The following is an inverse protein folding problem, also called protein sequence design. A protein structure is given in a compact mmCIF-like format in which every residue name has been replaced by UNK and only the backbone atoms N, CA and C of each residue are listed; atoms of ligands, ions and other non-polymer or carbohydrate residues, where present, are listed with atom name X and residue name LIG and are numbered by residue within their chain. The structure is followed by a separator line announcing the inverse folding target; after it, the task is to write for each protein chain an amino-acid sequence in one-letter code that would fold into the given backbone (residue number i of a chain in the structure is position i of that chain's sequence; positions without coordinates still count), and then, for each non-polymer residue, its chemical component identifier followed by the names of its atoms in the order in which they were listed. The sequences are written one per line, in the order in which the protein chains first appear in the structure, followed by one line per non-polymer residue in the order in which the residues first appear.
data_IF_580003965998
#
_entry.id   IF_580003965998
#
_cell.length_a   1.000
_cell.length_b   1.000
_cell.length_c   1.000
_cell.angle_alpha   90.00
_cell.angle_beta   90.00
_cell.angle_gamma   90.00
#
_symmetry.space_group_name_H-M   'P 1'
#
loop_
_entity.id
_entity.type
_entity.pdbx_description
1 polymer ?
#
# COMPACT_ATOMS: atom_id res chain seq x y z
N UNK A 1 5.20 21.66 9.68
CA UNK A 1 4.55 20.57 10.60
C UNK A 1 6.37 19.60 10.96
N UNK A 2 5.88 19.67 12.69
CA UNK A 2 7.03 18.26 12.90
C UNK A 2 6.37 17.21 12.90
N UNK A 3 7.27 16.09 12.65
CA UNK A 3 6.99 14.40 12.67
C UNK A 3 6.36 14.06 13.34
N UNK A 4 5.88 14.62 15.05
CA UNK A 4 5.13 14.24 15.48
C UNK A 4 3.26 14.66 14.85
N UNK A 5 3.24 15.25 14.36
CA UNK A 5 1.98 16.18 14.12
C UNK A 5 1.96 15.15 12.44
N UNK A 6 3.19 15.42 11.77
CA UNK A 6 2.91 14.30 10.43
C UNK A 6 2.66 12.66 10.98
N UNK A 7 3.34 12.41 11.95
CA UNK A 7 2.68 10.95 12.37
C UNK A 7 1.40 10.92 12.89
N UNK A 8 0.62 12.01 13.85
CA UNK A 8 -0.81 12.10 14.39
C UNK A 8 -1.69 11.96 12.69
N UNK A 9 -1.39 12.71 11.97
CA UNK A 9 -2.00 13.21 10.98
C UNK A 9 -1.88 11.61 9.86
N UNK A 10 -0.60 11.08 9.88
CA UNK A 10 -0.58 10.03 9.09
C UNK A 10 -0.85 8.56 9.82
N UNK A 11 -1.18 8.34 10.57
CA UNK A 11 -0.84 7.19 11.73
C UNK A 11 0.02 6.40 11.45
N UNK A 12 1.50 7.08 11.03
CA UNK A 12 2.84 6.44 10.95
C UNK A 12 3.39 6.62 12.18
N UNK A 13 4.05 5.90 12.25
CA UNK A 13 5.03 5.90 13.62
C UNK A 13 6.20 6.44 12.86
N UNK A 14 7.02 7.74 14.06
CA UNK A 14 7.85 8.44 13.44
C UNK A 14 8.89 7.60 13.19
N UNK A 15 9.08 6.13 13.82
CA UNK A 15 10.46 5.78 12.78
C UNK A 15 10.46 5.08 11.58
N UNK A 16 8.59 4.61 11.51
CA UNK A 16 8.11 4.54 9.96
C UNK A 16 8.67 5.87 8.67
N UNK A 17 8.65 6.69 9.82
CA UNK A 17 8.66 8.41 8.75
C UNK A 17 9.99 8.39 8.86
N UNK A 18 10.88 8.57 9.61
CA UNK A 18 12.50 8.51 9.63
C UNK A 18 13.22 7.50 8.48
N UNK A 19 12.17 6.19 8.20
CA UNK A 19 12.63 4.80 7.47
C UNK A 19 12.33 5.66 5.95
N UNK A 20 11.14 6.21 5.62
CA UNK A 20 10.83 6.45 4.71
C UNK A 20 11.82 7.44 3.90
N UNK A 21 12.10 8.61 5.26
CA UNK A 21 13.33 9.70 5.36
C UNK A 21 14.68 8.74 4.52
N UNK A 22 15.35 8.21 5.12
CA UNK A 22 16.35 7.05 4.75
C UNK A 22 16.26 6.55 3.36
N UNK A 23 15.14 6.02 2.92
CA UNK A 23 14.90 5.27 1.70
C UNK A 23 14.53 6.28 0.65
N UNK A 24 14.77 7.31 0.43
CA UNK A 24 14.11 8.76 -0.10
C UNK A 24 12.70 8.75 -0.89
N UNK A 25 11.84 8.06 0.00
CA UNK A 25 10.80 7.77 -0.46
C UNK A 25 9.79 8.99 -0.16
N UNK A 26 10.54 9.74 1.13
CA UNK A 26 10.13 10.87 1.16
C UNK A 26 10.78 11.97 0.86
N UNK A 27 10.36 12.47 -0.88
CA UNK A 27 11.39 13.83 -1.61
C UNK A 27 11.46 15.02 -0.84
N UNK A 28 12.89 15.13 -0.99
CA UNK A 28 13.61 16.36 -0.15
C UNK A 28 12.35 17.75 0.09
N UNK A 29 11.79 17.59 -1.24
CA UNK A 29 11.05 19.19 -1.25
C UNK A 29 10.34 18.68 0.03
N UNK A 30 9.80 18.15 0.20
CA UNK A 30 8.74 18.35 1.41
C UNK A 30 9.36 18.39 2.84
N UNK A 31 10.52 18.52 2.99
CA UNK A 31 11.64 18.87 4.05
C UNK A 31 12.36 19.62 3.86
N UNK A 32 12.02 20.63 4.96
CA UNK A 32 13.07 21.81 5.40
C UNK A 32 13.49 22.00 6.63
N UNK A 33 13.87 22.95 6.90
CA UNK A 33 14.85 23.17 8.18
C UNK A 33 13.99 24.97 8.80
N UNK A 34 13.55 24.91 9.97
CA UNK A 34 13.09 25.89 10.59
C UNK A 34 14.25 26.45 10.66
N UNK A 35 13.98 28.40 11.56
CA UNK A 35 15.24 29.06 12.05
C UNK A 35 15.83 28.07 13.07
N UNK A 36 14.94 27.38 14.01
CA UNK A 36 16.18 26.97 14.48
C UNK A 36 16.56 25.29 14.62
N UNK A 37 16.93 25.24 13.31
CA UNK A 37 17.80 24.31 12.60
C UNK A 37 17.10 22.78 12.94
N UNK A 38 15.50 22.94 13.02
CA UNK A 38 14.65 21.70 13.42
C UNK A 38 14.15 21.09 12.01
N UNK A 39 13.71 19.89 11.73
CA UNK A 39 13.31 19.53 10.75
C UNK A 39 11.65 19.74 10.78
N UNK A 40 11.88 19.89 9.56
CA UNK A 40 9.80 20.41 9.70
C UNK A 40 9.28 19.84 8.09
N UNK A 41 8.51 19.12 7.96
CA UNK A 41 7.88 18.71 6.48
C UNK A 41 6.60 19.92 6.15
N UNK A 42 6.13 20.20 5.10
CA UNK A 42 5.30 20.62 4.41
C UNK A 42 3.83 19.66 4.67
N UNK A 43 2.72 20.24 4.54
CA UNK A 43 1.52 19.90 4.61
C UNK A 43 1.23 19.13 3.69
N UNK A 44 1.65 18.99 2.39
CA UNK A 44 1.52 18.16 1.28
C UNK A 44 2.01 16.70 1.43
N UNK A 45 3.06 16.82 2.14
CA UNK A 45 3.77 15.33 2.40
C UNK A 45 2.74 14.73 3.27
N UNK A 46 1.66 14.93 4.31
CA UNK A 46 0.51 14.06 4.53
C UNK A 46 -0.48 12.95 3.46
N UNK A 47 -0.64 14.44 2.54
CA UNK A 47 -1.42 13.42 1.24
C UNK A 47 -0.80 12.53 0.76
N UNK A 48 0.55 12.72 0.35
CA UNK A 48 1.83 11.87 -0.48
C UNK A 48 1.82 10.78 0.49
N UNK A 49 1.74 10.87 1.70
CA UNK A 49 2.34 9.84 2.57
C UNK A 49 1.13 8.90 2.86
N UNK A 50 -0.57 9.36 2.46
CA UNK A 50 -1.60 8.82 2.05
C UNK A 50 -1.45 8.09 0.89
N UNK A 51 -0.98 8.58 0.28
CA UNK A 51 -0.82 7.59 -1.52
C UNK A 51 0.27 6.60 -1.41
N UNK A 52 1.21 6.89 -0.70
CA UNK A 52 2.51 6.12 -0.75
C UNK A 52 1.76 4.42 0.16
N UNK A 53 1.00 4.94 1.02
CA UNK A 53 0.24 4.41 1.96
C UNK A 53 -1.02 3.05 1.43
N UNK A 54 -1.52 4.16 0.11
CA UNK A 54 -2.21 3.19 -0.64
C UNK A 54 -1.71 2.26 -1.26
N UNK A 55 -0.57 2.92 -2.30
CA UNK A 55 0.26 1.89 -2.95
C UNK A 55 0.56 0.57 -2.24
N UNK A 56 1.22 1.02 -1.00
CA UNK A 56 1.46 -0.11 -0.52
C UNK A 56 0.74 -1.65 -0.16
N UNK A 57 -0.80 -0.98 0.45
CA UNK A 57 -1.89 -2.04 0.60
C UNK A 57 -2.40 -2.71 -0.52
N UNK A 58 -2.14 -1.81 -1.95
CA UNK A 58 -2.32 -2.79 -3.17
C UNK A 58 -1.19 -3.24 -3.10
N UNK A 59 -0.14 -3.78 -2.62
CA UNK A 59 0.99 -4.73 -3.04
C UNK A 59 1.89 -4.30 -3.56
N UNK A 60 2.21 -3.18 -3.72
CA UNK A 60 3.47 -2.48 -4.27
C UNK A 60 4.67 -2.22 -2.61
N UNK A 61 6.06 -2.77 -3.16
CA UNK A 61 6.99 -2.65 -2.37
C UNK A 61 7.63 -0.99 -2.06
N UNK A 62 8.46 -0.87 -0.83
CA UNK A 62 8.64 0.39 -0.83
C UNK A 62 9.67 0.72 -2.19
N UNK A 63 10.59 -0.14 -2.31
CA UNK A 63 11.79 -0.01 -3.66
C UNK A 63 10.68 0.08 -4.64
N UNK A 64 9.87 -0.31 -5.25
CA UNK A 64 8.89 -0.01 -6.73
C UNK A 64 8.37 1.09 -6.54
N UNK A 65 7.88 1.80 -5.51
CA UNK A 65 7.39 3.31 -4.89
C UNK A 65 8.27 3.98 -5.02
N UNK A 66 10.28 3.68 -4.87
CA UNK A 66 11.03 4.72 -4.90
C UNK A 66 10.99 5.01 -6.28
N UNK A 67 11.12 3.76 -7.48
CA UNK A 67 11.20 3.80 -9.01
C UNK A 67 10.51 4.67 -9.56
N UNK A 68 8.89 4.34 -9.06
CA UNK A 68 7.90 5.13 -9.40
C UNK A 68 8.06 6.35 -9.38
N UNK A 69 8.53 6.78 -8.28
CA UNK A 69 8.87 8.14 -8.24
C UNK A 69 10.13 9.11 -8.27
N UNK A 70 11.16 8.13 -8.70
CA UNK A 70 12.73 8.44 -9.28
C UNK A 70 12.30 9.20 -10.37
N UNK A 71 13.26 9.65 -11.20
CA UNK A 71 13.96 10.14 -12.62
C UNK A 71 14.18 8.83 -13.25
N UNK A 72 13.51 7.35 -13.08
CA UNK A 72 13.11 6.33 -14.17
C UNK A 72 11.96 6.91 -15.29
N UNK A 73 12.80 6.28 -15.96
CA UNK A 73 11.58 6.31 -17.44
C UNK A 73 10.21 5.94 -17.67
N UNK A 74 9.56 7.00 -17.97
CA UNK A 74 7.79 6.94 -18.29
C UNK A 74 7.59 5.27 -18.51
N UNK A 75 8.35 4.97 -19.20
CA UNK A 75 8.00 3.16 -19.76
C UNK A 75 8.67 2.41 -18.60
N UNK A 76 9.24 2.34 -17.98
CA UNK A 76 9.32 1.97 -16.82
C UNK A 76 8.72 1.96 -15.50
N UNK A 77 8.15 3.09 -15.15
CA UNK A 77 6.95 3.54 -14.38
C UNK A 77 5.40 2.95 -14.86
N UNK A 78 5.58 2.83 -16.30
CA UNK A 78 4.16 2.32 -16.82
C UNK A 78 4.28 0.66 -16.66
N UNK A 79 5.02 0.06 -17.19
CA UNK A 79 5.16 -1.40 -17.09
C UNK A 79 5.08 -1.71 -15.79
N UNK A 80 5.68 -1.05 -14.44
CA UNK A 80 5.51 -1.71 -13.08
C UNK A 80 3.86 -1.12 -12.58
N UNK A 81 3.06 -0.31 -12.93
CA UNK A 81 1.76 0.08 -12.53
C UNK A 81 0.92 -1.02 -13.61
N UNK A 82 1.16 -1.21 -14.74
CA UNK A 82 0.48 -2.47 -15.78
C UNK A 82 0.33 -3.94 -14.89
N UNK A 83 1.77 -3.92 -14.68
CA UNK A 83 2.04 -5.59 -13.82
C UNK A 83 0.94 -5.73 -12.27
N UNK A 84 1.07 -4.38 -11.75
CA UNK A 84 0.41 -4.49 -10.74
C UNK A 84 -1.06 -4.48 -10.69
N UNK A 85 -1.56 -3.99 -11.61
CA UNK A 85 -3.14 -3.76 -12.31
C UNK A 85 -3.12 -5.75 -12.61
N UNK A 86 -2.35 -6.18 -13.48
CA UNK A 86 -2.39 -7.83 -13.67
C UNK A 86 -2.62 -8.57 -12.77
N UNK A 87 -1.73 -8.33 -11.78
CA UNK A 87 -2.24 -9.14 -10.42
C UNK A 87 -2.85 -8.78 -9.55
N UNK A 88 -3.69 -7.64 -9.76
CA UNK A 88 -4.87 -7.51 -8.89
C UNK A 88 -5.96 -8.34 -9.91
N UNK A 89 -5.92 -8.38 -11.05
CA UNK A 89 -7.01 -8.77 -11.15
C UNK A 89 -7.23 -10.62 -11.30
N UNK A 90 -5.66 -10.66 -11.39
CA UNK A 90 -5.85 -12.61 -10.98
C UNK A 90 -6.19 -12.54 -9.63
N UNK A 91 -5.94 -11.66 -8.60
CA UNK A 91 -6.41 -11.82 -7.22
C UNK A 91 -7.83 -12.05 -7.19
N UNK A 92 -8.26 -10.98 -7.56
CA UNK A 92 -9.62 -10.71 -7.92
C UNK A 92 -10.79 -12.01 -8.48
N UNK A 93 -10.04 -12.68 -9.54
CA UNK A 93 -9.95 -13.65 -10.36
C UNK A 93 -10.51 -14.87 -9.06
N UNK A 94 -9.14 -15.20 -8.35
CA UNK A 94 -9.01 -16.28 -7.60
C UNK A 94 -10.06 -16.08 -6.54
N UNK A 95 -10.34 -14.82 -5.70
CA UNK A 95 -11.30 -14.60 -4.34
C UNK A 95 -12.69 -14.82 -4.94
N UNK A 96 -12.97 -14.37 -6.24
CA UNK A 96 -14.66 -14.73 -6.88
C UNK A 96 -14.36 -16.14 -6.91
N UNK A 97 -13.47 -17.42 -7.58
CA UNK A 97 -13.59 -18.45 -7.72
C UNK A 97 -14.03 -19.36 -6.42
N UNK A 98 -13.07 -18.40 -5.34
CA UNK A 98 -12.85 -18.72 -4.18
C UNK A 98 -14.66 -18.96 -3.31
N UNK A 99 -15.34 -17.75 -3.50
CA UNK A 99 -16.15 -17.14 -2.91
C UNK A 99 -17.42 -17.89 -3.71
N UNK A 100 -17.37 -18.65 -4.78
CA UNK A 100 -18.18 -19.11 -5.53
C UNK A 100 -18.44 -20.69 -4.84
N UNK A 101 -17.14 -21.06 -4.72
CA UNK A 101 -16.93 -22.57 -3.71
C UNK A 101 -17.21 -22.75 -2.83
N UNK A 102 -17.48 -21.55 -2.19
CA UNK A 102 -17.91 -21.92 -0.53
C UNK A 102 -19.49 -21.45 -0.56
N UNK A 103 -19.82 -20.75 -1.61
CA UNK A 103 -21.43 -20.68 -1.88
C UNK A 103 -22.11 -21.81 -2.20
N UNK A 104 -21.61 -22.59 -3.35
CA UNK A 104 -21.20 -23.94 -3.76
C UNK A 104 -21.38 -25.23 -2.38
N UNK A 105 -20.60 -24.81 -1.77
CA UNK A 105 -21.00 -25.14 -0.48
C UNK A 105 -22.13 -25.12 0.70
N UNK A 106 -22.33 -24.37 0.84
CA UNK A 106 -23.22 -23.79 1.75
C UNK A 106 -24.43 -24.15 1.07
N UNK A 107 -24.80 -24.25 -0.45
CA UNK A 107 -26.12 -24.50 -0.79
C UNK A 107 -26.29 -25.93 -1.07
N UNK A 108 -25.22 -27.11 -0.97
CA UNK A 108 -25.13 -28.54 -0.93
C UNK A 108 -24.90 -29.03 -1.88
N UNK A 109 -24.51 -27.69 -3.34
CA UNK A 109 -24.02 -27.96 -4.86
C UNK A 109 -22.79 -28.16 -5.16
N UNK A 110 -21.89 -28.50 -4.41
CA UNK A 110 -20.54 -28.61 -4.09
C UNK A 110 -20.47 -30.13 -3.67
N UNK A 111 -19.72 -30.59 -4.91
CA UNK A 111 -19.06 -32.22 -4.86
C UNK A 111 -18.14 -32.08 -3.72
N UNK A 112 -18.19 -31.65 -2.32
CA UNK A 112 -17.45 -31.70 -1.67
C UNK A 112 -18.14 -32.53 -0.16
N UNK A 113 -17.16 -33.59 -0.68
CA UNK A 113 -17.63 -34.90 0.71
C UNK A 113 -17.31 -34.31 2.10
N UNK A 114 -17.72 -33.57 2.59
CA UNK A 114 -17.94 -33.07 4.00
C UNK A 114 -18.51 -33.76 4.46
N UNK A 115 -18.65 -34.55 5.69
CA UNK A 115 -19.85 -35.22 6.50
C UNK A 115 -19.85 -33.82 7.63
N UNK A 116 -20.05 -32.65 6.99
CA UNK A 116 -20.59 -32.18 8.23
C UNK A 116 -21.74 -32.08 8.87
N UNK A 117 -21.54 -33.11 9.78
CA UNK A 117 -23.16 -33.57 10.31
C UNK A 117 -22.66 -31.83 11.70
N UNK A 118 -24.06 -31.43 11.31
CA UNK A 118 -24.59 -30.29 12.29
C UNK A 118 -25.77 -31.09 13.06
N UNK A 119 -24.76 -31.82 14.02
CA UNK A 119 -25.91 -32.15 15.45
C UNK A 119 -25.80 -30.63 16.47
N UNK A 120 -26.51 -30.35 16.29
CA UNK A 120 -26.95 -29.60 17.89
C UNK A 120 -28.26 -29.15 17.65
#
# INVERSE_FOLDING_TARGET
MKANEVSKLTGLSISTLRFYERKQLIPEQFISRDENNYRVYDEEVVTYLQDVRTLLTVGFTVQEIIVLISESSDIEKKVLVTEKIIYIQELEAKLEASKTFLTNVLEGKANFQTRCNYEH
#
